data_IF_013045924457
#
_entry.id   IF_013045924457
#
_cell.length_a   1.000
_cell.length_b   1.000
_cell.length_c   1.000
_cell.angle_alpha   90.00
_cell.angle_beta   90.00
_cell.angle_gamma   90.00
#
_symmetry.space_group_name_H-M   'P 1'
#
loop_
_entity.id
_entity.type
_entity.pdbx_description
1 polymer ?
#
# COMPACT_ATOMS: atom_id res chain seq x y z
N UNK A 1 -29.06 32.35 -59.67
CA UNK A 1 -27.87 32.16 -58.65
C UNK A 1 -26.68 31.57 -58.67
N UNK A 2 -25.44 31.77 -58.99
CA UNK A 2 -24.50 30.67 -58.74
C UNK A 2 -24.18 30.29 -57.27
N UNK A 3 -24.74 29.13 -56.92
CA UNK A 3 -24.45 28.37 -55.43
C UNK A 3 -23.76 27.49 -55.62
N UNK A 4 -23.39 26.95 -53.87
CA UNK A 4 -22.28 25.76 -53.50
C UNK A 4 -22.99 24.67 -54.54
N UNK A 5 -22.95 24.16 -55.33
CA UNK A 5 -22.91 23.22 -56.16
C UNK A 5 -22.03 22.79 -57.23
N UNK A 6 -21.54 21.52 -57.45
CA UNK A 6 -20.74 21.40 -58.83
C UNK A 6 -21.77 20.72 -59.70
N UNK A 7 -21.85 21.69 -60.53
CA UNK A 7 -22.90 21.65 -62.04
C UNK A 7 -22.44 21.21 -62.72
N UNK A 8 -22.80 20.24 -63.77
CA UNK A 8 -22.58 19.90 -65.46
C UNK A 8 -23.88 20.02 -66.07
N UNK A 9 -23.56 20.52 -67.11
CA UNK A 9 -24.71 20.72 -68.47
C UNK A 9 -24.08 20.02 -69.64
N UNK A 10 -24.93 19.31 -70.00
CA UNK A 10 -24.92 18.35 -71.13
C UNK A 10 -25.88 18.80 -72.21
N UNK A 11 -25.08 19.43 -73.30
CA UNK A 11 -26.09 20.08 -74.40
C UNK A 11 -26.45 19.13 -75.31
N UNK A 12 -27.42 18.22 -76.17
CA UNK A 12 -27.68 17.21 -76.96
C UNK A 12 -28.07 18.42 -77.97
N UNK A 13 -27.35 17.56 -79.10
CA UNK A 13 -27.24 18.38 -80.63
C UNK A 13 -27.75 17.39 -81.71
N UNK A 14 -28.51 17.49 -83.10
CA UNK A 14 -28.57 16.71 -84.07
C UNK A 14 -27.47 17.05 -84.97
N UNK A 15 -27.04 16.24 -85.78
CA UNK A 15 -26.03 16.36 -86.77
C UNK A 15 -26.53 16.72 -88.07
N UNK A 16 -28.43 16.84 -87.93
CA UNK A 16 -28.86 17.06 -89.20
C UNK A 16 -29.10 18.38 -89.62
N UNK A 17 -28.75 19.25 -91.08
CA UNK A 17 -29.39 20.53 -91.38
C UNK A 17 -30.40 21.48 -91.39
N UNK A 18 -31.29 19.97 -91.09
CA UNK A 18 -32.60 21.23 -90.81
C UNK A 18 -32.46 21.78 -89.53
N UNK A 19 -31.83 21.44 -88.25
CA UNK A 19 -32.06 21.60 -87.21
C UNK A 19 -30.84 22.46 -87.01
N UNK A 20 -30.23 22.96 -87.81
CA UNK A 20 -28.99 23.95 -88.19
C UNK A 20 -29.60 25.22 -87.02
N UNK A 21 -30.27 25.84 -87.03
CA UNK A 21 -30.50 26.72 -86.65
C UNK A 21 -30.90 26.49 -84.74
N UNK A 22 -31.04 25.52 -84.20
CA UNK A 22 -31.73 25.24 -83.35
C UNK A 22 -30.69 24.44 -82.40
N UNK A 23 -29.53 23.77 -83.43
CA UNK A 23 -28.11 23.48 -82.76
C UNK A 23 -27.21 24.75 -82.77
N UNK A 24 -27.54 25.68 -83.13
CA UNK A 24 -26.38 26.62 -83.10
C UNK A 24 -27.00 27.39 -81.42
N UNK A 25 -28.50 27.73 -81.58
CA UNK A 25 -28.87 28.45 -80.34
C UNK A 25 -28.73 27.52 -79.00
N UNK A 26 -28.58 26.31 -79.20
CA UNK A 26 -28.59 25.25 -78.21
C UNK A 26 -26.57 25.69 -77.47
N UNK A 27 -26.35 25.62 -78.96
CA UNK A 27 -24.38 25.88 -78.26
C UNK A 27 -24.35 27.20 -78.19
N UNK A 28 -24.70 27.88 -78.37
CA UNK A 28 -24.87 29.62 -77.79
C UNK A 28 -25.36 29.31 -76.57
N UNK A 29 -26.21 28.86 -75.97
CA UNK A 29 -26.39 28.88 -74.81
C UNK A 29 -25.67 27.95 -73.88
N UNK A 30 -25.41 26.47 -74.40
CA UNK A 30 -23.92 25.99 -73.74
C UNK A 30 -22.78 26.90 -73.00
N UNK A 31 -22.69 27.41 -74.25
CA UNK A 31 -21.23 28.58 -73.95
C UNK A 31 -21.56 29.56 -73.38
N UNK A 32 -22.77 30.37 -73.13
CA UNK A 32 -22.93 30.99 -71.94
C UNK A 32 -22.79 30.32 -70.63
N UNK A 33 -23.33 29.02 -70.80
CA UNK A 33 -23.22 28.42 -69.01
C UNK A 33 -22.22 28.08 -68.69
N UNK A 34 -21.12 27.31 -69.42
CA UNK A 34 -19.96 27.14 -69.48
C UNK A 34 -19.41 28.41 -68.81
N UNK A 35 -19.38 30.25 -68.99
CA UNK A 35 -19.13 30.88 -67.87
C UNK A 35 -19.40 31.48 -67.02
N UNK A 36 -20.57 30.66 -66.55
CA UNK A 36 -20.87 30.77 -65.03
C UNK A 36 -19.88 29.49 -64.29
N UNK A 37 -19.88 30.87 -63.06
CA UNK A 37 -18.55 30.12 -62.26
C UNK A 37 -19.46 30.20 -61.22
N UNK A 38 -19.49 28.68 -60.68
CA UNK A 38 -20.01 28.15 -59.06
C UNK A 38 -18.40 28.38 -58.37
N UNK A 39 -18.89 28.71 -57.33
CA UNK A 39 -18.22 28.77 -55.60
C UNK A 39 -18.44 27.36 -55.11
N UNK A 40 -17.75 26.30 -55.24
CA UNK A 40 -17.90 24.93 -54.26
C UNK A 40 -17.47 25.10 -53.29
N UNK A 41 -17.95 25.08 -51.93
CA UNK A 41 -17.02 24.88 -50.51
C UNK A 41 -17.67 23.90 -49.88
N UNK A 42 -16.83 22.59 -49.29
CA UNK A 42 -17.19 21.55 -48.71
C UNK A 42 -18.11 21.79 -47.87
N UNK A 43 -19.53 21.32 -47.67
CA UNK A 43 -20.77 21.73 -46.62
C UNK A 43 -20.29 20.67 -45.48
N UNK A 44 -19.11 21.51 -44.90
CA UNK A 44 -19.21 20.93 -43.43
C UNK A 44 -20.48 21.20 -42.68
N UNK A 45 -21.50 20.52 -42.11
CA UNK A 45 -22.21 20.79 -41.54
C UNK A 45 -21.81 21.79 -40.03
N UNK A 46 -22.51 22.99 -40.10
CA UNK A 46 -22.35 23.47 -38.76
C UNK A 46 -22.71 23.01 -37.92
N UNK A 47 -23.79 21.83 -37.74
CA UNK A 47 -24.11 20.95 -36.75
C UNK A 47 -22.64 20.34 -36.09
N UNK A 48 -21.87 19.39 -37.69
CA UNK A 48 -20.74 18.80 -37.27
C UNK A 48 -19.59 19.17 -36.70
N UNK A 49 -19.73 20.32 -37.31
CA UNK A 49 -17.99 21.32 -36.62
C UNK A 49 -18.71 21.37 -35.21
N UNK A 50 -19.64 21.87 -34.46
CA UNK A 50 -20.00 21.95 -33.26
C UNK A 50 -20.35 20.99 -32.75
N UNK A 51 -20.44 19.59 -33.07
CA UNK A 51 -20.09 18.58 -32.38
C UNK A 51 -18.55 17.99 -32.30
N UNK A 52 -17.88 18.30 -33.03
CA UNK A 52 -16.41 18.30 -32.71
C UNK A 52 -15.92 18.99 -32.04
N UNK A 53 -16.40 20.50 -32.29
CA UNK A 53 -15.89 21.19 -30.44
C UNK A 53 -16.64 20.65 -29.51
N UNK A 54 -17.33 20.28 -29.21
CA UNK A 54 -18.12 20.21 -28.08
C UNK A 54 -17.33 18.75 -27.19
N UNK A 55 -16.93 17.55 -28.50
CA UNK A 55 -16.53 16.32 -28.33
C UNK A 55 -15.56 16.75 -27.60
N UNK A 56 -14.75 17.65 -28.33
CA UNK A 56 -12.82 17.78 -27.67
C UNK A 56 -13.10 19.18 -26.32
N UNK A 57 -13.96 19.50 -26.05
CA UNK A 57 -14.66 20.34 -24.61
C UNK A 57 -14.96 18.88 -23.76
N UNK A 58 -16.17 18.31 -24.00
CA UNK A 58 -16.05 17.26 -23.27
C UNK A 58 -14.93 16.41 -22.84
N UNK A 59 -13.88 16.36 -23.92
CA UNK A 59 -12.62 15.55 -22.95
C UNK A 59 -11.76 15.79 -22.09
N UNK A 60 -11.53 17.71 -22.77
CA UNK A 60 -10.79 18.08 -21.96
C UNK A 60 -11.07 18.45 -20.10
N UNK A 61 -12.17 18.45 -20.21
CA UNK A 61 -13.34 18.88 -19.13
C UNK A 61 -12.95 17.00 -18.37
N UNK A 62 -13.15 16.00 -18.96
CA UNK A 62 -13.03 15.07 -18.45
C UNK A 62 -11.80 14.39 -17.92
N UNK A 63 -10.71 15.03 -18.89
CA UNK A 63 -9.37 15.08 -18.02
C UNK A 63 -9.07 15.83 -17.04
N UNK A 64 -9.79 17.27 -17.12
CA UNK A 64 -9.92 17.89 -15.74
C UNK A 64 -10.10 17.49 -14.17
N UNK A 65 -11.58 16.25 -15.10
CA UNK A 65 -12.13 16.24 -13.71
C UNK A 65 -11.18 14.69 -12.67
N UNK A 66 -10.54 14.27 -13.87
CA UNK A 66 -9.85 13.21 -13.82
C UNK A 66 -8.40 13.51 -12.70
N UNK A 67 -7.99 14.84 -13.20
CA UNK A 67 -6.96 15.43 -12.19
C UNK A 67 -7.47 15.50 -10.74
N UNK A 68 -8.92 15.89 -10.96
CA UNK A 68 -9.16 16.61 -9.66
C UNK A 68 -9.68 15.40 -8.46
N UNK A 69 -10.14 14.38 -9.50
CA UNK A 69 -10.16 13.31 -8.63
C UNK A 69 -9.20 12.09 -7.81
N UNK A 70 -8.15 12.54 -8.63
CA UNK A 70 -6.74 11.83 -8.03
C UNK A 70 -6.36 12.85 -7.31
N UNK A 71 -6.78 14.00 -7.36
CA UNK A 71 -6.10 15.04 -6.19
C UNK A 71 -4.90 15.76 -6.57
N UNK A 72 -4.71 15.70 -8.22
CA UNK A 72 -3.57 16.52 -8.91
C UNK A 72 -3.90 17.67 -8.38
N UNK A 73 -5.51 18.65 -8.93
CA UNK A 73 -5.43 19.32 -8.68
C UNK A 73 -6.37 19.55 -7.44
N UNK A 74 -6.33 21.06 -6.81
CA UNK A 74 -7.12 21.24 -5.89
C UNK A 74 -7.93 22.76 -5.83
N UNK A 75 -9.24 22.94 -5.54
CA UNK A 75 -9.66 24.20 -5.70
C UNK A 75 -9.07 25.18 -4.52
N UNK A 76 -8.72 25.77 -4.30
CA UNK A 76 -8.73 26.97 -3.39
C UNK A 76 -9.88 27.73 -3.17
N UNK A 77 -10.21 28.02 -1.70
CA UNK A 77 -11.18 28.97 -0.97
C UNK A 77 -11.58 30.05 -2.23
N UNK A 78 -10.81 30.67 -2.59
CA UNK A 78 -10.71 32.14 -3.92
C UNK A 78 -11.13 31.66 -5.15
N UNK A 79 -11.29 30.37 -5.29
CA UNK A 79 -11.53 29.59 -6.66
C UNK A 79 -10.13 29.44 -7.24
N UNK A 80 -9.21 29.67 -7.13
CA UNK A 80 -7.78 29.29 -7.72
C UNK A 80 -7.35 28.21 -7.78
N UNK A 81 -7.66 27.33 -8.97
CA UNK A 81 -6.81 25.91 -9.34
C UNK A 81 -5.31 25.89 -8.86
N UNK A 82 -4.94 25.34 -7.74
CA UNK A 82 -3.85 24.84 -7.10
C UNK A 82 -3.06 23.29 -7.54
N UNK A 83 -1.84 23.41 -7.92
CA UNK A 83 -1.64 21.95 -8.11
C UNK A 83 -1.42 21.76 -6.82
N UNK A 84 -2.22 20.40 -6.31
CA UNK A 84 -1.75 19.77 -4.97
C UNK A 84 -0.06 19.22 -4.28
N UNK A 85 0.19 20.21 -3.56
CA UNK A 85 1.88 19.94 -3.22
C UNK A 85 2.08 18.28 -2.54
N UNK A 86 1.32 17.90 -2.07
CA UNK A 86 1.00 16.36 -1.39
C UNK A 86 0.92 15.20 -3.02
N UNK A 87 0.24 15.90 -3.93
CA UNK A 87 0.13 14.89 -5.00
C UNK A 87 1.83 14.50 -5.89
N UNK A 88 2.35 16.40 -5.76
CA UNK A 88 3.49 16.33 -6.71
C UNK A 88 4.16 15.58 -5.79
N UNK A 89 4.36 15.33 -3.95
CA UNK A 89 5.31 14.98 -3.46
C UNK A 89 5.40 13.23 -3.79
N UNK A 90 3.99 12.50 -3.22
CA UNK A 90 3.99 11.63 -3.74
C UNK A 90 4.41 11.32 -5.30
N UNK A 91 3.73 11.41 -6.32
CA UNK A 91 4.74 11.09 -7.61
C UNK A 91 6.44 10.97 -7.33
N UNK A 92 6.93 12.16 -7.00
CA UNK A 92 8.36 12.27 -6.83
C UNK A 92 8.76 10.64 -5.62
N UNK A 93 8.39 10.39 -4.43
CA UNK A 93 8.37 9.49 -3.46
C UNK A 93 8.01 7.88 -4.35
N UNK A 94 7.17 7.86 -5.22
CA UNK A 94 6.77 6.75 -5.84
C UNK A 94 7.85 6.41 -7.14
N UNK A 95 8.85 7.89 -7.53
CA UNK A 95 9.70 7.48 -8.48
C UNK A 95 10.57 7.21 -7.73
N UNK A 96 11.11 7.61 -6.58
CA UNK A 96 12.51 7.26 -5.98
C UNK A 96 11.72 5.99 -5.13
N UNK A 97 11.00 5.31 -4.73
CA UNK A 97 10.71 3.87 -4.48
C UNK A 97 11.22 2.81 -5.51
N UNK A 98 10.65 3.11 -7.18
CA UNK A 98 10.65 2.60 -8.11
C UNK A 98 12.35 2.30 -8.25
N UNK A 99 13.04 3.37 -8.21
CA UNK A 99 14.39 3.69 -8.33
C UNK A 99 14.83 2.62 -7.45
N UNK A 100 14.69 2.69 -6.36
CA UNK A 100 14.86 1.62 -5.35
C UNK A 100 15.03 0.02 -5.22
N UNK A 101 13.86 -0.01 -6.36
CA UNK A 101 12.92 -1.43 -6.13
C UNK A 101 14.29 -2.12 -7.28
N UNK A 102 14.51 -0.71 -8.54
CA UNK A 102 15.00 -1.17 -8.86
C UNK A 102 16.69 -1.79 -8.78
N UNK A 103 17.12 -1.04 -7.93
CA UNK A 103 18.53 -1.01 -7.17
C UNK A 103 18.62 -2.59 -6.50
N UNK A 104 17.31 -2.90 -5.83
CA UNK A 104 17.33 -3.98 -5.09
C UNK A 104 17.33 -5.04 -5.92
N UNK A 105 16.50 -5.24 -6.75
CA UNK A 105 16.41 -6.40 -8.31
C UNK A 105 17.69 -6.57 -8.47
N UNK A 106 18.78 -5.66 -9.67
CA UNK A 106 19.90 -5.78 -9.24
C UNK A 106 20.91 -6.44 -8.23
N UNK A 107 20.75 -5.79 -7.16
CA UNK A 107 21.48 -6.24 -6.02
C UNK A 107 21.54 -7.89 -5.74
N UNK A 108 20.01 -8.33 -5.74
CA UNK A 108 19.53 -9.38 -5.61
C UNK A 108 19.82 -10.63 -6.98
N UNK A 109 19.81 -10.09 -7.85
CA UNK A 109 20.27 -10.75 -9.12
C UNK A 109 22.25 -10.74 -8.82
N UNK A 110 23.06 -9.80 -8.39
CA UNK A 110 24.55 -10.50 -8.30
C UNK A 110 24.55 -11.48 -6.88
N UNK A 111 23.63 -11.37 -5.74
CA UNK A 111 23.42 -12.04 -5.20
C UNK A 111 23.45 -13.34 -5.42
N UNK A 112 22.50 -13.77 -5.93
CA UNK A 112 21.96 -14.78 -6.62
C UNK A 112 22.97 -15.33 -7.65
N UNK A 113 23.73 -14.30 -8.31
CA UNK A 113 24.80 -15.07 -9.17
C UNK A 113 25.99 -15.28 -8.19
N UNK A 114 26.27 -14.54 -7.76
CA UNK A 114 27.58 -15.27 -6.27
C UNK A 114 27.35 -16.53 -5.41
N UNK A 115 25.92 -16.78 -4.62
CA UNK A 115 25.20 -18.02 -4.52
C UNK A 115 25.62 -19.08 -4.93
N UNK A 116 25.47 -18.65 -6.43
CA UNK A 116 25.71 -20.19 -7.93
C UNK A 116 26.88 -20.29 -7.48
N UNK A 117 28.24 -19.25 -7.96
CA UNK A 117 29.33 -19.94 -7.59
C UNK A 117 29.95 -20.35 -6.77
N UNK A 118 29.21 -19.72 -5.53
CA UNK A 118 29.62 -20.42 -4.06
C UNK A 118 29.11 -21.94 -4.51
N UNK A 119 28.53 -22.55 -4.47
CA UNK A 119 27.82 -23.82 -4.45
C UNK A 119 28.57 -24.45 -5.56
N UNK A 120 28.95 -24.47 -6.77
CA UNK A 120 29.94 -24.70 -7.46
C UNK A 120 31.13 -24.59 -7.19
N UNK A 121 31.77 -23.70 -6.48
CA UNK A 121 33.16 -24.51 -6.12
C UNK A 121 33.12 -24.92 -4.48
N UNK A 122 31.95 -24.97 -3.63
CA UNK A 122 31.83 -25.92 -3.15
C UNK A 122 31.85 -27.55 -3.57
N UNK A 123 31.31 -28.16 -4.27
CA UNK A 123 30.79 -29.20 -4.97
C UNK A 123 32.19 -29.30 -6.14
N UNK A 124 32.96 -28.44 -6.57
CA UNK A 124 34.09 -28.43 -7.09
C UNK A 124 35.44 -29.14 -5.67
N UNK A 125 35.29 -28.54 -5.03
CA UNK A 125 36.27 -29.17 -3.61
C UNK A 125 35.92 -30.22 -3.02
N UNK A 126 34.38 -30.60 -2.92
CA UNK A 126 33.85 -32.04 -2.30
C UNK A 126 34.09 -32.81 -3.64
N UNK A 127 34.10 -32.64 -5.05
CA UNK A 127 35.00 -33.68 -5.46
C UNK A 127 36.51 -33.75 -5.80
N UNK A 128 37.11 -32.45 -5.72
CA UNK A 128 38.47 -32.87 -5.23
C UNK A 128 38.68 -33.57 -4.23
N UNK A 129 38.60 -32.97 -3.15
CA UNK A 129 38.41 -33.61 -1.48
C UNK A 129 38.14 -35.21 -1.43
N UNK A 130 36.94 -35.78 -2.46
CA UNK A 130 36.92 -37.25 -2.71
C UNK A 130 37.78 -38.12 -3.51
N UNK A 131 38.17 -37.89 -4.38
CA UNK A 131 38.92 -37.73 -5.73
C UNK A 131 40.16 -38.19 -4.60
N UNK A 132 40.72 -37.43 -4.03
CA UNK A 132 42.08 -37.77 -3.02
C UNK A 132 41.97 -38.70 -1.51
N UNK A 133 40.50 -38.59 -1.51
CA UNK A 133 40.51 -39.42 -0.49
C UNK A 133 40.20 -40.78 -0.76
N UNK A 134 39.98 -41.63 -2.24
CA UNK A 134 39.70 -42.71 -2.70
C UNK A 134 41.16 -42.85 -3.03
N UNK A 135 42.01 -43.28 -1.71
CA UNK A 135 42.91 -44.08 -2.34
C UNK A 135 43.95 -44.24 -3.52
N UNK A 136 44.94 -43.24 -3.43
CA UNK A 136 45.91 -43.38 -4.11
C UNK A 136 47.20 -41.82 -3.75
N UNK A 137 47.83 -41.73 -3.19
CA UNK A 137 49.13 -40.98 -2.64
C UNK A 137 49.86 -41.09 -4.11
N UNK A 138 49.33 -40.67 -5.69
CA UNK A 138 50.13 -40.25 -6.47
C UNK A 138 50.45 -39.38 -6.63
N UNK A 139 52.22 -39.29 -7.14
CA UNK A 139 53.03 -37.91 -7.49
C UNK A 139 52.33 -37.15 -8.18
N UNK A 140 52.39 -35.67 -7.53
CA UNK A 140 51.38 -34.60 -8.19
C UNK A 140 51.74 -34.23 -9.22
N UNK A 141 52.88 -34.72 -10.47
CA UNK A 141 52.82 -34.32 -12.00
C UNK A 141 52.09 -34.51 -12.95
N UNK A 142 50.96 -35.96 -12.31
CA UNK A 142 50.29 -36.64 -13.27
C UNK A 142 48.62 -36.39 -13.57
N UNK A 143 48.55 -35.22 -13.02
CA UNK A 143 46.57 -34.99 -12.71
C UNK A 143 46.24 -34.57 -13.65
N UNK A 144 46.56 -33.64 -14.62
CA UNK A 144 46.08 -33.26 -15.73
C UNK A 144 45.26 -34.56 -17.13
N UNK A 145 45.51 -35.59 -17.03
CA UNK A 145 45.29 -36.33 -17.82
C UNK A 145 44.19 -37.65 -17.58
N UNK A 146 44.22 -37.78 -16.29
CA UNK A 146 42.66 -38.10 -15.54
C UNK A 146 41.39 -37.88 -15.25
N UNK A 147 41.09 -36.62 -15.70
CA UNK A 147 39.58 -36.22 -15.62
C UNK A 147 38.65 -36.29 -16.50
N UNK A 148 39.17 -37.37 -17.99
CA UNK A 148 38.48 -37.05 -18.73
C UNK A 148 38.27 -38.98 -19.19
N UNK A 149 38.41 -39.75 -18.31
CA UNK A 149 38.35 -40.60 -18.06
C UNK A 149 37.65 -42.04 -17.79
N UNK A 150 36.58 -41.47 -16.56
CA UNK A 150 36.09 -42.59 -15.34
C UNK A 150 34.51 -42.29 -15.71
N UNK A 151 33.84 -43.10 -16.59
CA UNK A 151 32.96 -43.90 -16.96
C UNK A 151 32.14 -44.38 -15.55
N UNK A 152 30.86 -43.39 -15.40
CA UNK A 152 29.60 -43.80 -14.89
C UNK A 152 28.53 -44.32 -14.06
N UNK A 153 29.70 -44.96 -13.27
CA UNK A 153 28.81 -44.75 -11.68
C UNK A 153 29.20 -44.15 -10.62
N UNK A 154 29.83 -43.05 -10.48
CA UNK A 154 30.88 -42.05 -9.36
C UNK A 154 30.05 -40.54 -9.79
N UNK A 155 29.24 -40.37 -10.83
CA UNK A 155 28.81 -39.45 -11.13
C UNK A 155 27.25 -39.75 -10.22
N UNK A 156 26.70 -39.95 -10.35
CA UNK A 156 24.93 -40.33 -10.06
C UNK A 156 25.16 -40.06 -8.21
N UNK A 157 26.19 -40.60 -7.45
CA UNK A 157 26.55 -40.50 -5.88
C UNK A 157 26.82 -39.02 -6.32
N UNK A 158 27.65 -38.05 -6.73
CA UNK A 158 28.03 -36.55 -6.74
C UNK A 158 27.17 -36.02 -7.35
N UNK A 159 25.89 -36.21 -7.93
CA UNK A 159 24.61 -35.34 -8.04
C UNK A 159 23.78 -35.59 -7.08
N UNK A 160 23.17 -36.79 -6.70
CA UNK A 160 22.68 -36.78 -5.32
C UNK A 160 22.93 -36.06 -4.16
N UNK A 161 24.72 -36.50 -3.93
CA UNK A 161 25.29 -35.29 -2.59
C UNK A 161 24.84 -33.93 -3.57
N UNK A 162 25.37 -33.78 -4.51
CA UNK A 162 25.20 -31.93 -5.01
C UNK A 162 23.26 -31.72 -4.88
N UNK A 163 22.76 -32.73 -4.82
CA UNK A 163 21.23 -32.43 -4.84
C UNK A 163 21.03 -31.84 -3.18
N UNK A 164 21.12 -33.14 -2.15
CA UNK A 164 20.99 -32.66 -0.76
C UNK A 164 21.66 -31.70 -0.84
N UNK A 165 23.12 -31.07 -0.34
CA UNK A 165 23.58 -29.52 -0.72
C UNK A 165 23.23 -28.45 -1.15
N UNK A 166 21.94 -28.63 -2.26
CA UNK A 166 21.73 -27.26 -2.92
C UNK A 166 20.16 -27.58 -2.31
N UNK A 167 19.78 -28.74 -1.53
CA UNK A 167 18.11 -28.83 -0.63
C UNK A 167 18.72 -28.10 0.54
N UNK A 168 19.79 -28.63 1.30
CA UNK A 168 20.16 -27.94 2.77
C UNK A 168 20.45 -26.04 2.34
N UNK A 169 20.86 -26.03 1.70
CA UNK A 169 21.19 -24.84 1.01
C UNK A 169 19.79 -24.10 0.81
N UNK A 170 18.87 -24.14 -0.03
CA UNK A 170 17.49 -23.59 -0.18
C UNK A 170 16.58 -23.44 1.08
N UNK A 171 16.73 -24.87 1.88
CA UNK A 171 16.26 -24.69 3.01
C UNK A 171 16.62 -23.73 4.03
N UNK A 172 17.91 -23.32 4.24
CA UNK A 172 18.55 -22.36 4.87
C UNK A 172 17.79 -20.99 4.38
N UNK A 173 17.91 -20.85 2.75
CA UNK A 173 17.42 -19.70 2.26
C UNK A 173 16.20 -19.57 2.90
N UNK A 174 15.24 -20.16 2.91
CA UNK A 174 13.59 -20.61 2.88
C UNK A 174 13.63 -19.88 4.51
N UNK A 175 14.32 -20.18 5.51
CA UNK A 175 14.81 -20.08 6.61
C UNK A 175 14.68 -18.74 7.03
N UNK A 176 16.33 -18.33 6.54
CA UNK A 176 16.31 -16.99 6.42
C UNK A 176 15.42 -15.83 5.95
N UNK A 177 14.16 -16.23 4.90
CA UNK A 177 13.79 -15.51 4.69
C UNK A 177 12.11 -15.40 5.53
N UNK A 178 11.61 -16.60 5.65
CA UNK A 178 11.00 -16.61 6.94
C UNK A 178 11.38 -15.84 8.04
N UNK A 179 12.49 -16.06 8.33
CA UNK A 179 12.79 -15.50 9.72
C UNK A 179 13.19 -13.67 9.35
N UNK A 180 13.30 -13.31 8.32
CA UNK A 180 13.21 -12.06 7.84
C UNK A 180 11.78 -11.11 7.68
N UNK A 181 10.80 -12.29 7.39
CA UNK A 181 9.49 -11.60 7.45
C UNK A 181 9.03 -11.56 8.59
N UNK A 182 9.16 -12.71 9.22
CA UNK A 182 8.85 -12.34 10.61
C UNK A 182 9.14 -11.18 11.60
N UNK A 183 10.36 -10.86 11.17
CA UNK A 183 11.50 -9.95 11.54
C UNK A 183 10.65 -8.60 11.50
N UNK A 184 10.39 -8.80 10.00
CA UNK A 184 9.42 -7.09 9.17
C UNK A 184 8.03 -7.28 9.92
N UNK A 185 7.17 -8.37 9.70
CA UNK A 185 5.78 -8.16 10.51
C UNK A 185 6.02 -7.68 11.89
N UNK A 186 7.04 -8.25 12.87
CA UNK A 186 7.25 -7.61 13.97
C UNK A 186 7.32 -5.86 14.04
N UNK A 187 8.25 -5.31 13.40
CA UNK A 187 8.89 -4.58 12.66
C UNK A 187 7.37 -3.67 12.08
N UNK A 188 7.03 -3.80 11.85
CA UNK A 188 5.27 -3.49 11.06
C UNK A 188 4.76 -3.26 12.37
N UNK A 189 4.15 -3.94 13.14
CA UNK A 189 3.05 -4.35 13.95
C UNK A 189 3.33 -3.07 15.35
N UNK A 190 5.03 -3.10 15.45
CA UNK A 190 5.91 -1.85 16.69
C UNK A 190 5.63 -0.61 16.02
N UNK A 191 5.32 -0.38 14.69
CA UNK A 191 5.19 1.03 14.38
C UNK A 191 3.96 1.48 14.69
N UNK A 192 3.36 2.95 15.43
CA UNK A 192 2.05 3.50 15.63
C UNK A 192 1.36 3.89 14.56
N UNK A 193 0.33 2.96 14.03
CA UNK A 193 -0.10 3.29 12.80
C UNK A 193 -0.98 4.07 12.26
N UNK A 194 -0.79 5.73 11.48
CA UNK A 194 -1.04 7.11 11.76
C UNK A 194 -1.82 6.62 10.12
N UNK A 195 -2.35 5.98 10.44
CA UNK A 195 -3.60 5.84 9.10
C UNK A 195 -4.14 7.07 8.53
N UNK A 196 -4.01 7.87 7.83
CA UNK A 196 -4.96 8.68 7.09
C UNK A 196 -5.29 8.46 6.21
N UNK A 197 -6.75 9.48 6.49
CA UNK A 197 -7.89 8.92 6.00
C UNK A 197 -8.56 8.80 4.06
N UNK A 198 -8.81 7.97 3.81
CA UNK A 198 -9.67 8.04 2.31
C UNK A 198 -10.26 6.78 2.14
N UNK A 199 -11.43 6.48 2.48
CA UNK A 199 -12.64 5.83 1.28
C UNK A 199 -13.92 5.82 2.25
N UNK A 200 -14.62 6.82 1.39
CA UNK A 200 -16.20 7.17 1.79
C UNK A 200 -16.99 5.51 1.15
N UNK A 201 -18.11 5.13 2.04
CA UNK A 201 -19.13 4.25 2.16
C UNK A 201 -19.07 2.78 3.24
N UNK A 202 -18.24 2.94 4.02
CA UNK A 202 -18.79 1.97 5.44
C UNK A 202 -18.07 2.79 6.78
N UNK A 203 -18.55 3.55 6.99
CA UNK A 203 -18.58 4.10 8.35
C UNK A 203 -20.62 4.21 9.02
N UNK A 204 -20.75 3.60 9.73
CA UNK A 204 -21.66 3.08 10.62
C UNK A 204 -21.79 2.00 11.85
N UNK A 205 -20.73 0.97 11.38
CA UNK A 205 -19.90 -0.15 12.25
C UNK A 205 -18.63 0.23 13.07
N UNK A 206 -18.05 0.99 12.28
CA UNK A 206 -16.30 1.12 12.84
C UNK A 206 -16.13 1.59 14.34
N UNK A 207 -17.00 2.57 15.00
CA UNK A 207 -17.02 3.27 16.27
C UNK A 207 -16.98 2.08 17.18
N UNK A 208 -17.72 1.38 17.00
CA UNK A 208 -17.84 0.16 18.30
C UNK A 208 -17.25 -0.95 18.33
N UNK A 209 -16.23 -1.01 16.68
CA UNK A 209 -15.46 -1.94 17.27
C UNK A 209 -13.83 -1.80 17.37
N UNK A 210 -13.66 -0.52 16.94
CA UNK A 210 -12.11 0.06 18.07
C UNK A 210 -12.72 0.48 19.48
N UNK A 211 -13.75 0.54 19.68
CA UNK A 211 -13.45 0.50 21.49
C UNK A 211 -13.73 -0.84 22.34
N UNK A 212 -14.53 -1.99 21.46
CA UNK A 212 -14.39 -3.94 21.72
C UNK A 212 -13.25 -3.43 21.58
N UNK A 213 -12.26 -4.09 20.42
CA UNK A 213 -10.66 -4.22 20.39
C UNK A 213 -9.88 -3.62 21.90
N UNK A 214 -9.78 -1.95 22.11
CA UNK A 214 -8.97 -1.83 23.22
C UNK A 214 -9.94 -2.36 24.31
N UNK A 215 -11.14 -2.80 24.69
CA UNK A 215 -11.48 -3.64 25.54
C UNK A 215 -10.79 -5.23 25.64
N UNK A 216 -10.65 -5.69 24.99
CA UNK A 216 -10.03 -6.68 24.60
C UNK A 216 -8.50 -7.06 24.44
N UNK A 217 -8.05 -5.97 24.30
CA UNK A 217 -6.23 -5.82 24.42
C UNK A 217 -6.62 -5.28 26.15
N UNK A 218 -7.07 -4.78 26.84
CA UNK A 218 -7.22 -4.40 28.22
C UNK A 218 -6.89 -5.86 29.10
N UNK A 219 -8.32 -6.82 28.65
CA UNK A 219 -8.36 -8.03 29.24
C UNK A 219 -7.67 -8.81 28.73
N UNK A 220 -6.47 -9.10 27.94
CA UNK A 220 -5.30 -9.32 27.56
C UNK A 220 -4.09 -9.38 28.25
N UNK A 221 -4.05 -8.04 28.45
CA UNK A 221 -2.96 -7.42 29.43
C UNK A 221 -3.12 -7.98 30.84
N UNK A 222 -4.63 -7.90 31.44
CA UNK A 222 -4.80 -8.75 32.67
C UNK A 222 -4.49 -9.57 33.18
N UNK A 223 -5.14 -10.97 32.15
CA UNK A 223 -4.13 -11.95 32.01
C UNK A 223 -2.82 -11.96 32.12
N UNK A 224 -1.93 -11.38 31.13
CA UNK A 224 -0.83 -11.34 31.17
C UNK A 224 -0.42 -11.06 32.65
N UNK A 225 -0.83 -9.97 33.51
CA UNK A 225 0.07 -9.91 34.85
C UNK A 225 -0.97 -10.97 35.84
N UNK A 226 -1.93 -11.19 36.16
CA UNK A 226 -2.66 -12.57 36.49
C UNK A 226 -1.58 -13.52 36.49
N UNK A 227 -0.94 -14.12 35.21
CA UNK A 227 -0.44 -14.84 34.84
C UNK A 227 1.40 -14.60 35.81
N UNK A 228 1.83 -13.34 36.10
CA UNK A 228 3.05 -13.38 36.53
C UNK A 228 2.75 -13.13 37.64
N UNK A 229 1.46 -12.49 38.01
CA UNK A 229 1.22 -12.79 39.62
C UNK A 229 1.22 -13.85 40.22
N UNK A 230 0.53 -15.05 39.52
CA UNK A 230 0.66 -16.34 40.08
C UNK A 230 2.27 -17.07 39.74
N UNK A 231 2.74 -16.89 39.27
CA UNK A 231 4.12 -17.13 39.18
C UNK A 231 4.94 -16.73 40.33
N UNK A 232 5.02 -15.39 40.54
CA UNK A 232 5.46 -14.68 41.73
C UNK A 232 5.02 -15.16 43.17
N UNK A 233 3.63 -15.45 42.75
CA UNK A 233 3.17 -16.27 44.27
C UNK A 233 3.99 -17.89 44.71
N UNK A 234 3.86 -18.43 43.75
CA UNK A 234 4.43 -19.90 43.54
C UNK A 234 5.58 -20.05 43.99
N UNK A 235 6.64 -18.97 43.16
CA UNK A 235 7.66 -18.35 43.96
C UNK A 235 7.74 -18.35 45.37
N UNK A 236 6.82 -17.48 45.66
CA UNK A 236 6.63 -17.37 47.73
C UNK A 236 6.89 -18.47 48.26
N UNK A 237 5.26 -19.21 47.89
CA UNK A 237 5.39 -20.66 48.68
C UNK A 237 6.29 -21.87 48.28
N UNK A 238 7.60 -21.84 47.36
CA UNK A 238 8.49 -22.42 47.16
C UNK A 238 9.49 -21.88 47.90
N UNK A 239 9.85 -20.80 48.18
CA UNK A 239 10.48 -20.25 49.52
C UNK A 239 10.14 -20.30 50.81
N UNK A 240 8.64 -20.57 51.35
CA UNK A 240 8.96 -20.49 52.41
C UNK A 240 8.44 -21.82 52.99
N UNK A 241 8.34 -22.45 52.16
CA UNK A 241 8.78 -24.87 52.23
C UNK A 241 9.79 -25.03 51.94
N UNK A 242 10.89 -24.39 52.20
CA UNK A 242 12.37 -24.61 52.14
C UNK A 242 12.71 -24.51 53.52
N UNK A 243 12.38 -23.45 54.55
CA UNK A 243 12.91 -22.90 55.82
C UNK A 243 12.38 -24.20 56.92
N UNK A 244 11.42 -24.79 57.10
CA UNK A 244 10.81 -25.40 57.96
C UNK A 244 11.29 -26.97 57.99
N UNK A 245 12.65 -27.46 58.56
CA UNK A 245 13.30 -28.84 58.52
C UNK A 245 14.60 -28.31 58.86
N UNK A 246 14.77 -29.16 60.13
CA UNK A 246 16.12 -28.97 61.21
C UNK A 246 16.06 -27.59 61.99
N UNK A 247 15.91 -27.44 63.52
CA UNK A 247 16.43 -27.02 64.83
C UNK A 247 15.56 -27.71 65.62
N UNK A 248 15.87 -29.03 66.47
CA UNK A 248 15.43 -29.55 67.77
C UNK A 248 16.35 -30.19 68.16
N UNK A 249 17.07 -29.79 69.17
CA UNK A 249 18.15 -30.70 70.01
C UNK A 249 19.37 -30.02 70.66
N UNK A 250 18.69 -29.41 72.02
CA UNK A 250 20.08 -29.30 73.02
C UNK A 250 21.22 -29.18 73.18
N UNK A 251 21.92 -28.35 73.71
CA UNK A 251 22.92 -28.11 74.99
C UNK A 251 24.33 -29.21 74.84
N UNK A 252 25.44 -28.67 74.59
CA UNK A 252 26.57 -29.22 75.18
C UNK A 252 28.12 -28.86 75.01
N UNK A 253 28.51 -27.96 76.49
CA UNK A 253 29.88 -27.65 76.50
C UNK A 253 30.94 -28.39 75.77
N UNK A 254 31.99 -28.37 75.33
CA UNK A 254 33.28 -28.60 74.98
C UNK A 254 34.16 -28.24 73.97
N UNK A 255 35.40 -27.65 75.19
CA UNK A 255 36.64 -27.28 74.71
C UNK A 255 37.20 -27.96 72.96
N UNK A 256 38.36 -27.21 72.72
CA UNK A 256 39.56 -27.63 72.21
C UNK A 256 39.76 -28.08 70.79
N UNK A 257 40.13 -27.35 69.71
CA UNK A 257 41.34 -27.26 68.88
C UNK A 257 41.15 -28.32 67.47
N UNK A 258 41.50 -27.22 66.23
CA UNK A 258 41.78 -28.00 64.95
C UNK A 258 41.87 -29.50 64.43
N UNK A 259 41.75 -29.43 63.35
CA UNK A 259 41.98 -30.27 61.95
C UNK A 259 41.63 -29.53 60.82
N UNK A 260 42.35 -29.15 60.15
CA UNK A 260 42.44 -29.02 58.73
C UNK A 260 41.99 -30.31 58.27
N UNK A 261 41.03 -29.99 57.10
CA UNK A 261 40.05 -30.82 55.92
C UNK A 261 40.05 -30.37 54.69
N UNK A 262 40.83 -29.97 53.83
CA UNK A 262 41.06 -29.64 52.62
C UNK A 262 39.71 -31.03 52.17
N UNK A 263 38.79 -30.00 52.03
CA UNK A 263 37.65 -30.52 51.11
C UNK A 263 37.46 -29.83 50.00
N UNK A 264 38.19 -29.63 48.73
CA UNK A 264 37.74 -28.97 47.48
C UNK A 264 36.53 -29.98 47.07
N UNK A 265 35.21 -29.06 46.85
CA UNK A 265 34.09 -29.32 45.86
C UNK A 265 33.55 -28.40 45.65
N UNK A 266 34.10 -28.32 44.21
CA UNK A 266 33.60 -27.20 42.84
C UNK A 266 32.08 -27.73 42.94
N UNK A 267 31.53 -27.80 43.95
CA UNK A 267 29.56 -27.56 42.97
C UNK A 267 29.17 -26.33 42.95
N UNK A 268 29.49 -25.79 41.74
CA UNK A 268 29.39 -24.49 40.97
C UNK A 268 28.23 -24.62 40.06
N UNK A 269 27.69 -25.77 39.86
CA UNK A 269 26.76 -26.11 39.26
C UNK A 269 25.29 -26.44 39.70
N UNK A 270 24.28 -25.34 40.17
CA UNK A 270 23.04 -25.39 40.59
C UNK A 270 22.42 -24.06 40.42
N UNK A 271 23.53 -22.98 39.96
CA UNK A 271 22.29 -21.72 40.04
C UNK A 271 21.20 -21.42 38.35
N UNK A 272 22.21 -22.53 37.57
CA UNK A 272 21.35 -21.90 36.28
C UNK A 272 19.83 -22.06 36.25
N UNK A 273 18.83 -22.59 37.04
CA UNK A 273 17.70 -22.32 37.20
C UNK A 273 17.23 -21.18 37.07
N UNK A 274 17.45 -20.41 38.20
CA UNK A 274 16.97 -19.23 38.93
C UNK A 274 17.18 -17.86 37.73
N UNK A 275 18.65 -17.93 37.31
CA UNK A 275 18.71 -16.88 36.13
C UNK A 275 17.88 -17.06 34.81
N UNK A 276 17.34 -18.31 34.15
CA UNK A 276 17.01 -18.14 33.49
C UNK A 276 15.79 -17.99 33.28
N UNK A 277 14.71 -18.34 34.83
CA UNK A 277 13.27 -17.50 35.22
C UNK A 277 13.73 -15.91 35.45
N UNK A 278 14.56 -15.65 35.70
CA UNK A 278 14.90 -14.22 36.03
C UNK A 278 14.42 -13.57 34.97
N UNK A 279 15.35 -14.34 33.32
CA UNK A 279 15.20 -13.66 32.04
C UNK A 279 13.91 -13.26 31.65
N UNK A 280 12.96 -14.96 31.58
CA UNK A 280 12.35 -14.46 31.68
C UNK A 280 10.96 -13.77 31.69
N UNK A 281 10.92 -14.31 33.01
CA UNK A 281 10.36 -12.79 33.90
C UNK A 281 10.33 -11.11 33.45
N UNK A 282 11.79 -11.00 33.55
CA UNK A 282 12.07 -9.77 32.61
C UNK A 282 11.47 -8.80 31.48
N UNK A 283 11.69 -10.14 30.36
CA UNK A 283 11.06 -9.95 29.45
C UNK A 283 9.63 -9.94 29.03
N UNK A 284 8.66 -10.57 30.07
CA UNK A 284 7.60 -10.85 30.34
C UNK A 284 7.18 -9.46 30.85
N UNK A 285 7.69 -8.78 32.15
CA UNK A 285 7.14 -7.78 32.38
C UNK A 285 7.98 -5.99 31.67
N UNK A 286 9.04 -6.45 30.26
CA UNK A 286 9.39 -5.63 29.04
C UNK A 286 8.04 -5.71 28.54
N UNK A 287 7.62 -6.29 27.81
CA UNK A 287 5.96 -6.89 27.37
C UNK A 287 4.86 -5.84 27.84
N UNK A 288 4.82 -6.01 28.91
CA UNK A 288 3.69 -5.71 29.57
C UNK A 288 3.33 -4.19 29.38
N UNK A 289 4.87 -3.82 30.32
CA UNK A 289 5.28 -2.37 29.56
C UNK A 289 4.94 -1.82 28.30
N UNK A 290 5.14 -2.30 27.79
CA UNK A 290 5.32 -1.78 26.03
C UNK A 290 3.64 -2.18 25.97
N UNK A 291 2.81 -3.27 25.51
CA UNK A 291 1.67 -3.16 25.75
C UNK A 291 0.58 -1.97 26.55
N UNK A 292 1.08 -2.05 27.77
CA UNK A 292 0.46 -1.34 28.64
C UNK A 292 0.66 0.59 27.97
N UNK A 293 1.89 1.12 27.24
CA UNK A 293 1.64 2.24 26.37
C UNK A 293 1.43 2.49 25.27
N UNK A 294 1.28 1.37 24.46
CA UNK A 294 0.47 1.04 23.27
C UNK A 294 -1.15 1.59 23.86
N UNK A 295 -1.75 1.00 24.38
CA UNK A 295 -3.09 0.92 25.18
C UNK A 295 -3.25 2.38 25.70
N UNK A 296 -2.17 2.73 26.31
CA UNK A 296 -2.54 4.83 26.56
C UNK A 296 -2.17 5.47 25.50
N UNK A 297 -1.62 4.92 24.54
CA UNK A 297 -1.78 6.00 23.11
C UNK A 297 -2.64 5.76 22.40
N UNK A 298 -3.35 4.58 22.43
CA UNK A 298 -4.61 4.35 21.75
C UNK A 298 -6.08 4.86 22.21
N UNK A 299 -5.82 5.33 23.58
CA UNK A 299 -7.05 5.56 24.47
C UNK A 299 -6.80 6.99 24.19
N UNK A 300 -5.22 7.86 24.09
CA UNK A 300 -5.06 8.95 23.74
C UNK A 300 -5.48 9.39 22.15
N UNK A 301 -5.12 8.53 21.29
CA UNK A 301 -5.69 8.60 20.06
C UNK A 301 -7.68 8.88 20.12
N UNK A 302 -8.21 7.87 20.55
CA UNK A 302 -9.21 7.66 20.34
C UNK A 302 -10.29 9.01 21.30
N UNK A 303 -9.69 9.78 22.57
CA UNK A 303 -9.86 10.62 22.59
C UNK A 303 -10.19 12.20 21.56
N UNK A 304 -8.90 12.43 21.18
CA UNK A 304 -9.00 12.91 20.22
C UNK A 304 -9.50 13.04 19.10
N UNK A 305 -9.73 11.80 18.31
CA UNK A 305 -10.82 11.62 17.55
C UNK A 305 -11.84 11.62 18.20
N UNK A 306 -12.70 11.50 19.27
CA UNK A 306 -14.06 12.03 19.60
C UNK A 306 -14.28 13.36 20.09
N UNK A 307 -13.08 14.34 20.55
CA UNK A 307 -12.94 15.92 20.54
C UNK A 307 -13.10 16.14 19.44
N UNK A 308 -12.45 15.64 18.18
CA UNK A 308 -12.71 16.34 16.35
C UNK A 308 -13.67 15.91 16.01
N UNK A 309 -14.46 14.78 16.24
CA UNK A 309 -15.31 14.55 16.21
C UNK A 309 -16.63 15.35 16.28
N UNK A 310 -16.98 15.67 17.58
CA UNK A 310 -17.69 16.53 18.30
C UNK A 310 -17.46 18.18 17.81
N UNK A 311 -16.87 18.38 17.88
CA UNK A 311 -16.09 19.92 17.08
C UNK A 311 -16.79 20.28 15.84
N UNK A 312 -16.63 19.03 14.87
CA UNK A 312 -17.24 18.31 13.51
C UNK A 312 -18.54 18.15 13.21
N UNK A 313 -19.60 17.87 14.34
CA UNK A 313 -21.02 17.66 14.54
C UNK A 313 -21.15 18.77 14.80
N UNK A 314 -20.42 20.03 15.70
CA UNK A 314 -21.07 21.02 16.40
C UNK A 314 -21.28 22.06 15.09
N UNK A 315 -20.00 22.28 14.56
CA UNK A 315 -19.77 23.09 13.09
C UNK A 315 -20.70 22.55 12.04
N UNK A 316 -21.11 21.61 11.74
CA UNK A 316 -22.58 21.20 11.03
C UNK A 316 -23.82 21.26 11.40
N UNK A 317 -23.92 21.24 12.87
CA UNK A 317 -25.18 21.95 13.15
C UNK A 317 -25.25 23.25 13.12
N UNK A 318 -24.28 24.18 13.35
CA UNK A 318 -24.23 25.67 13.14
C UNK A 318 -24.80 25.81 11.46
N UNK A 319 -23.71 24.93 11.32
CA UNK A 319 -24.29 25.17 9.52
C UNK A 319 -25.64 25.28 8.78
N UNK A 320 -25.56 24.12 9.11
CA UNK A 320 -27.18 23.10 9.33
C UNK A 320 -28.26 24.42 9.79
N UNK A 321 -28.18 25.31 10.94
CA UNK A 321 -28.69 26.19 11.62
C UNK A 321 -28.35 27.77 10.60
N UNK A 322 -27.68 27.57 10.52
CA UNK A 322 -27.58 28.94 9.34
C UNK A 322 -28.47 29.03 7.65
N UNK A 323 -28.56 27.83 7.28
CA UNK A 323 -28.56 27.52 5.83
C UNK A 323 -30.65 27.58 5.97
N UNK A 324 -31.04 27.37 7.57
CA UNK A 324 -32.11 26.79 7.69
C UNK A 324 -32.75 28.54 7.96
N UNK A 325 -31.60 29.42 8.60
CA UNK A 325 -32.37 30.49 8.80
C UNK A 325 -32.32 31.60 7.36
N UNK A 326 -31.10 31.11 6.87
CA UNK A 326 -31.29 31.90 5.23
C UNK A 326 -32.35 31.46 4.26
N UNK A 327 -33.05 30.45 4.72
CA UNK A 327 -34.41 29.54 3.33
C UNK A 327 -35.82 30.28 4.60
N UNK A 328 -35.58 30.59 5.77
CA UNK A 328 -36.84 30.87 6.33
C UNK A 328 -37.06 32.63 5.89
N UNK A 329 -35.70 33.43 5.99
CA UNK A 329 -35.97 34.71 5.65
C UNK A 329 -35.74 35.10 3.87
N UNK A 330 -35.55 33.83 3.07
CA UNK A 330 -36.12 34.02 2.05
C UNK A 330 -37.74 33.82 1.58
N UNK A 331 -37.60 32.94 2.53
CA UNK A 331 -39.60 32.72 2.57
C UNK A 331 -40.17 33.47 2.48
N UNK A 332 -40.03 34.68 3.63
CA UNK A 332 -40.73 35.89 4.20
C UNK A 332 -40.68 36.74 3.16
N UNK A 333 -39.76 36.94 2.51
CA UNK A 333 -39.00 38.01 1.15
C UNK A 333 -40.08 37.11 0.11
N UNK A 334 -40.15 36.03 0.10
CA UNK A 334 -41.13 36.05 -1.22
C UNK A 334 -42.73 35.77 -1.00
N UNK A 335 -42.72 35.55 0.57
CA UNK A 335 -44.31 35.74 0.59
C UNK A 335 -44.85 37.28 0.65
N UNK A 336 -43.87 38.12 1.12
CA UNK A 336 -43.94 39.64 1.00
C UNK A 336 -44.20 40.05 0.15
N UNK A 337 -43.31 39.64 -1.01
CA UNK A 337 -43.63 40.11 -2.56
C UNK A 337 -45.20 39.27 -3.37
N UNK A 338 -45.13 38.11 -2.54
CA UNK A 338 -46.70 37.52 -3.27
C UNK A 338 -47.79 38.76 -2.96
N UNK A 339 -47.95 39.23 -1.51
CA UNK A 339 -48.96 39.95 -0.93
C UNK A 339 -48.65 41.11 -1.90
N UNK A 340 -47.23 41.57 -2.08
CA UNK A 340 -47.82 42.92 -2.49
C UNK A 340 -48.01 42.49 -3.93
N UNK A 341 -47.65 41.81 -4.84
CA UNK A 341 -48.34 41.11 -6.05
C UNK A 341 -49.62 41.00 -6.54
N UNK A 342 -50.66 40.61 -5.18
CA UNK A 342 -51.53 40.38 -4.78
C UNK A 342 -52.45 41.61 -4.77
N UNK A 343 -51.92 43.28 -4.23
CA UNK A 343 -52.43 44.10 -3.87
C UNK A 343 -52.59 44.80 -4.85
N UNK A 344 -51.23 44.88 -5.43
CA UNK A 344 -51.26 45.66 -7.25
C UNK A 344 -52.54 45.11 -8.53
N UNK A 345 -52.31 43.75 -7.61
CA UNK A 345 -53.92 43.40 -8.97
C UNK A 345 -54.80 43.46 -8.55
N UNK A 346 -55.18 43.47 -7.50
CA UNK A 346 -56.09 43.87 -6.91
C UNK A 346 -57.05 45.76 -7.17
N UNK A 347 -55.88 46.41 -7.42
CA UNK A 347 -55.81 47.62 -7.39
C UNK A 347 -56.45 47.94 -9.09
N UNK A 348 -55.40 47.26 -9.76
CA UNK A 348 -55.67 47.24 -11.13
C UNK A 348 -57.32 47.16 -11.92
N UNK A 349 -57.78 45.70 -10.77
CA UNK A 349 -58.95 45.82 -11.40
C UNK A 349 -60.26 46.19 -10.65
N UNK A 350 -59.96 47.11 -9.75
CA UNK A 350 -60.39 48.50 -9.37
C UNK A 350 -60.50 49.43 -10.24
N UNK A 351 -59.24 50.07 -11.29
CA UNK A 351 -59.23 51.02 -11.95
C UNK A 351 -59.93 50.95 -13.58
N UNK A 352 -60.72 49.53 -13.68
CA UNK A 352 -61.30 49.07 -14.72
C UNK A 352 -62.56 49.21 -14.57
#
# INVERSE_FOLDING_TARGET
MPGNSQTVMIACVSPSDRDFMETLNTLKYANRARNIKNRVTINQDKSSRTITLLRQEIQQLQLELQEYKQGKRVVGEDGVESVNDMFHENMMLQTEINKMRTRVKAMQETIDALSSKNSQLLAEKATVGWITSGGNKLDCDKVDKLVLGCSGSDNDVTELIQGYLKEIEELRAKLLESESTCQQLRKVASRPTNRSSNTGQFELSLSSSAVSVIEEAKKELNRDREAVSRILAQEREKRDGAEEGESDGEDRDGDLEDSESDTDTEDKEDSEPQEEYGLELAELNSEINIKQKLIDELEQSQRRLHVMKQQYEDKLQQLMARIKNTQEERDKVLASYSELYTVILGLSHIAV
#
